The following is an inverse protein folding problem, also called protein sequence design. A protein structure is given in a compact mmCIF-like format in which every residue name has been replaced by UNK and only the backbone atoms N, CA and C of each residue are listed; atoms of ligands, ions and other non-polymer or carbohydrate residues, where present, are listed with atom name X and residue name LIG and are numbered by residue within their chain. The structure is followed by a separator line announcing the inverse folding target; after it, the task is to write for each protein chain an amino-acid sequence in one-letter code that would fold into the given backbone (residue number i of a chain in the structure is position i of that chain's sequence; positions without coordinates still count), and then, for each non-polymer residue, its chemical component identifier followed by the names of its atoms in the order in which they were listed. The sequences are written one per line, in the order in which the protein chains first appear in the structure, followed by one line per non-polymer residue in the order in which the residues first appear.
data_IF_004297016206
#
_entry.id   IF_004297016206
#
_cell.length_a   1.000
_cell.length_b   1.000
_cell.length_c   1.000
_cell.angle_alpha   90.00
_cell.angle_beta   90.00
_cell.angle_gamma   90.00
#
_symmetry.space_group_name_H-M   'P 1'
#
loop_
_entity.id
_entity.type
_entity.pdbx_description
1 polymer ?
#
# COMPACT_ATOMS: atom_id res chain seq x y z
N UNK A 1 32.99 -17.92 35.17
CA UNK A 1 33.31 -18.75 33.80
C UNK A 1 33.10 -17.72 33.36
N UNK A 2 33.76 -16.45 32.39
CA UNK A 2 32.97 -16.01 31.78
C UNK A 2 33.07 -16.02 30.39
N UNK A 3 31.19 -15.95 30.10
CA UNK A 3 30.87 -16.64 28.28
C UNK A 3 31.32 -15.89 27.58
N UNK A 4 31.49 -16.52 26.54
CA UNK A 4 32.30 -16.29 25.30
C UNK A 4 31.55 -15.03 24.42
N UNK A 5 31.72 -13.89 24.40
CA UNK A 5 31.46 -12.53 23.53
C UNK A 5 31.97 -12.63 22.26
N UNK A 6 31.18 -13.26 21.37
CA UNK A 6 31.09 -12.76 19.88
C UNK A 6 30.09 -11.30 19.54
N UNK A 7 30.98 -10.44 19.42
CA UNK A 7 30.47 -9.20 18.51
C UNK A 7 30.35 -9.33 17.73
N UNK A 8 29.45 -9.34 17.34
CA UNK A 8 28.79 -8.94 15.34
C UNK A 8 28.56 -7.30 15.20
N UNK A 9 29.45 -6.79 14.65
CA UNK A 9 29.21 -5.41 14.03
C UNK A 9 28.89 -5.38 12.37
N UNK A 10 27.28 -4.88 12.46
CA UNK A 10 26.47 -5.09 11.00
C UNK A 10 26.88 -3.60 10.98
N UNK A 11 26.98 -3.15 9.62
CA UNK A 11 27.10 -1.30 9.31
C UNK A 11 26.31 -1.81 7.76
N UNK A 12 25.52 -0.72 8.02
CA UNK A 12 24.20 -0.35 6.59
C UNK A 12 24.54 0.82 5.74
N UNK A 13 24.42 0.79 4.49
CA UNK A 13 24.86 1.44 3.75
C UNK A 13 23.29 2.35 3.65
N UNK A 14 23.59 3.75 4.28
CA UNK A 14 21.83 4.54 4.26
C UNK A 14 23.06 6.19 2.78
N UNK A 15 22.15 6.46 2.39
CA UNK A 15 22.24 6.96 0.81
C UNK A 15 23.23 8.64 1.00
N UNK A 16 23.87 8.66 1.77
CA UNK A 16 24.89 10.09 2.43
C UNK A 16 26.49 9.54 2.27
N UNK A 17 26.85 10.87 2.66
CA UNK A 17 28.85 10.20 2.54
C UNK A 17 29.64 9.81 3.27
N UNK A 18 28.30 9.59 4.93
CA UNK A 18 28.74 8.60 5.82
C UNK A 18 28.07 7.34 6.08
N UNK A 19 29.02 6.71 6.99
CA UNK A 19 28.65 5.06 6.91
C UNK A 19 27.80 5.10 8.49
N UNK A 20 27.19 3.85 8.80
CA UNK A 20 26.58 3.94 9.73
C UNK A 20 27.03 2.42 10.78
N UNK A 21 27.44 2.55 11.72
CA UNK A 21 27.96 1.83 12.54
C UNK A 21 26.71 0.88 13.79
N UNK A 22 26.15 -0.22 13.66
CA UNK A 22 25.24 -0.82 14.54
C UNK A 22 25.95 -2.00 15.54
N UNK A 23 26.04 -1.74 16.26
CA UNK A 23 26.65 -3.16 17.31
C UNK A 23 24.83 -4.25 17.60
N UNK A 24 25.05 -5.32 17.20
CA UNK A 24 24.32 -6.40 17.75
C UNK A 24 24.27 -6.78 18.99
N UNK A 25 23.40 -6.66 20.11
CA UNK A 25 23.24 -7.30 21.48
C UNK A 25 24.06 -8.55 21.79
N UNK A 26 25.22 -9.07 21.85
CA UNK A 26 25.39 -9.93 22.52
C UNK A 26 25.90 -10.13 24.19
N UNK A 27 24.74 -10.37 24.66
CA UNK A 27 24.78 -10.24 25.99
C UNK A 27 25.83 -9.24 27.60
N UNK A 28 25.91 -8.24 26.48
CA UNK A 28 26.19 -7.00 27.29
C UNK A 28 24.88 -6.29 27.56
N UNK A 29 24.73 -5.66 28.84
CA UNK A 29 24.04 -4.59 29.61
C UNK A 29 23.31 -3.50 28.62
N UNK A 30 22.36 -3.54 28.26
CA UNK A 30 21.71 -2.39 26.99
C UNK A 30 22.20 -1.13 27.38
N UNK A 31 23.07 -0.31 26.59
CA UNK A 31 23.99 0.51 26.52
C UNK A 31 22.74 0.95 24.81
N UNK A 32 22.43 2.33 25.32
CA UNK A 32 21.71 2.73 24.01
C UNK A 32 22.67 2.89 22.62
N UNK A 33 22.09 2.15 21.34
CA UNK A 33 23.31 2.20 20.28
C UNK A 33 23.00 3.28 19.91
N UNK A 34 24.19 4.13 20.09
CA UNK A 34 24.40 5.71 19.41
C UNK A 34 25.27 5.28 18.20
N UNK A 35 24.56 5.84 17.38
CA UNK A 35 24.58 5.33 15.77
C UNK A 35 26.51 6.72 15.54
N UNK A 36 26.90 5.80 15.15
CA UNK A 36 28.54 6.52 14.80
C UNK A 36 28.25 6.76 13.96
N UNK A 37 29.17 7.89 13.01
CA UNK A 37 29.22 7.75 11.40
C UNK A 37 30.76 8.80 11.72
N UNK A 38 31.45 8.05 10.50
CA UNK A 38 32.72 8.24 9.76
C UNK A 38 32.42 8.24 8.57
N UNK A 39 34.21 8.42 7.89
CA UNK A 39 34.23 8.92 6.48
C UNK A 39 34.48 7.74 5.94
N UNK A 40 34.04 7.03 4.85
CA UNK A 40 33.78 5.46 4.00
C UNK A 40 35.31 4.90 3.73
N UNK A 41 36.08 6.13 3.93
CA UNK A 41 37.67 5.66 3.39
C UNK A 41 38.48 5.35 4.63
N UNK A 42 38.34 5.85 5.44
CA UNK A 42 38.70 6.03 6.99
C UNK A 42 38.98 4.46 7.86
N UNK A 43 40.04 3.85 7.89
CA UNK A 43 40.91 3.12 9.38
C UNK A 43 40.21 1.97 7.99
N UNK A 44 40.01 0.56 9.01
CA UNK A 44 40.53 -0.81 8.38
C UNK A 44 39.17 -1.55 7.56
N UNK A 45 37.82 -0.89 8.23
CA UNK A 45 36.44 -1.05 7.71
C UNK A 45 36.34 -0.24 6.38
N UNK A 46 36.63 1.30 6.17
CA UNK A 46 36.91 1.79 5.26
C UNK A 46 37.32 1.00 4.19
N UNK A 47 38.64 0.68 4.25
CA UNK A 47 39.44 0.24 3.26
C UNK A 47 38.63 -0.99 2.59
N UNK A 48 38.49 -2.39 3.68
CA UNK A 48 37.61 -3.24 3.28
C UNK A 48 36.07 -2.74 2.28
N UNK A 49 35.41 -1.52 2.68
CA UNK A 49 34.22 -1.04 2.57
C UNK A 49 34.85 -0.60 0.78
N UNK A 50 35.93 0.42 0.59
CA UNK A 50 36.34 0.83 -0.73
C UNK A 50 36.97 -0.28 -1.78
N UNK A 51 38.12 -0.96 -0.99
CA UNK A 51 38.16 -2.28 -2.03
C UNK A 51 37.48 -3.49 -2.47
N UNK A 52 36.56 -3.84 -1.51
CA UNK A 52 35.91 -5.08 -1.44
C UNK A 52 37.02 -6.37 -1.06
N UNK A 53 38.44 -5.91 -0.36
CA UNK A 53 39.21 -6.64 0.05
C UNK A 53 38.89 -7.61 1.33
N UNK A 54 38.41 -8.67 1.52
CA UNK A 54 38.78 -9.24 3.43
C UNK A 54 40.33 -8.89 3.85
N UNK A 55 40.24 -8.57 5.35
CA UNK A 55 41.94 -8.74 5.95
C UNK A 55 41.33 -9.38 7.05
N UNK A 56 42.40 -10.33 7.26
CA UNK A 56 43.21 -10.93 8.51
C UNK A 56 44.11 -10.07 9.02
N UNK A 57 44.31 -9.42 10.41
CA UNK A 57 45.19 -8.61 11.10
C UNK A 57 45.03 -9.63 12.03
N UNK A 58 46.26 -9.96 12.98
CA UNK A 58 47.03 -10.74 13.38
C UNK A 58 47.63 -9.63 14.69
N UNK A 59 47.61 -8.33 14.41
CA UNK A 59 47.90 -7.35 15.64
C UNK A 59 47.50 -5.97 14.60
N UNK A 60 46.26 -5.56 15.33
CA UNK A 60 45.99 -4.14 14.70
C UNK A 60 46.67 -2.95 15.15
N UNK A 61 47.35 -3.19 16.34
CA UNK A 61 48.50 -2.22 16.39
C UNK A 61 49.82 -1.63 16.03
N UNK A 62 50.21 -2.91 15.05
CA UNK A 62 50.95 -2.86 13.49
C UNK A 62 50.28 -2.05 12.67
N UNK A 63 49.21 -2.26 12.29
CA UNK A 63 47.78 -1.81 11.56
C UNK A 63 47.71 -0.30 11.12
N UNK A 64 48.70 0.48 10.31
CA UNK A 64 48.69 1.87 10.17
C UNK A 64 47.11 2.54 10.16
N UNK A 65 46.40 1.58 9.43
CA UNK A 65 44.85 1.61 8.83
C UNK A 65 43.92 2.10 10.75
N UNK A 66 44.77 1.36 11.41
CA UNK A 66 43.91 1.32 13.26
C UNK A 66 43.72 2.11 13.65
N UNK A 67 42.35 3.06 14.26
CA UNK A 67 42.14 3.87 15.21
C UNK A 67 42.17 3.47 16.23
N UNK A 68 43.19 4.05 17.04
CA UNK A 68 43.49 3.59 18.81
C UNK A 68 42.98 4.62 19.47
N UNK A 69 42.34 5.62 18.80
CA UNK A 69 41.57 7.16 19.41
C UNK A 69 40.50 6.15 20.30
N UNK A 70 39.87 4.95 19.53
CA UNK A 70 38.36 4.23 20.04
C UNK A 70 38.74 3.05 21.27
N UNK A 71 40.04 2.63 20.75
CA UNK A 71 40.18 1.58 22.26
C UNK A 71 40.88 2.18 23.53
N UNK A 72 40.95 3.74 23.10
CA UNK A 72 41.35 4.52 24.27
C UNK A 72 40.61 5.38 24.87
N UNK A 73 39.20 5.76 24.25
CA UNK A 73 37.95 5.81 24.86
C UNK A 73 37.57 4.95 25.62
N UNK A 74 37.22 3.69 24.90
CA UNK A 74 36.02 2.42 25.22
C UNK A 74 37.01 2.13 26.55
N UNK A 75 38.09 2.07 26.57
CA UNK A 75 39.46 0.99 27.72
C UNK A 75 39.04 -0.50 26.92
N UNK A 76 38.74 -0.76 25.80
CA UNK A 76 38.94 -2.09 25.15
C UNK A 76 39.63 -1.91 24.34
N UNK A 77 40.71 -3.14 24.23
CA UNK A 77 41.97 -3.22 23.45
C UNK A 77 41.75 -4.76 22.48
N UNK A 78 41.85 -3.96 21.37
CA UNK A 78 41.59 -4.75 19.85
C UNK A 78 43.02 -5.47 19.93
N UNK A 79 43.02 -6.75 19.42
CA UNK A 79 44.04 -7.64 19.38
C UNK A 79 44.36 -8.18 17.60
N UNK A 80 43.61 -8.72 17.49
CA UNK A 80 43.12 -9.30 16.27
C UNK A 80 42.27 -9.06 15.65
N UNK A 81 41.99 -8.79 14.39
CA UNK A 81 40.78 -8.15 13.18
C UNK A 81 40.40 -9.02 12.08
N UNK A 82 38.88 -9.54 11.80
CA UNK A 82 38.81 -10.27 11.05
C UNK A 82 38.00 -9.41 10.01
N UNK A 83 38.07 -8.51 9.13
CA UNK A 83 37.27 -7.43 8.45
C UNK A 83 36.67 -8.40 6.97
N UNK A 84 35.15 -8.23 6.46
CA UNK A 84 35.07 -8.97 5.17
C UNK A 84 33.95 -7.68 4.64
N UNK A 85 33.77 -7.51 3.50
CA UNK A 85 32.87 -6.40 2.68
C UNK A 85 31.48 -7.76 2.86
N UNK A 86 30.27 -7.38 2.97
CA UNK A 86 29.21 -7.77 2.54
C UNK A 86 28.39 -7.09 1.25
N UNK A 87 28.76 -8.04 0.23
CA UNK A 87 28.26 -7.75 -1.19
C UNK A 87 27.07 -8.30 -1.33
N UNK A 88 26.36 -7.66 -2.51
CA UNK A 88 25.12 -7.82 -3.31
C UNK A 88 25.16 -6.91 -4.45
N UNK A 89 25.63 -8.40 -5.59
CA UNK A 89 25.36 -8.17 -7.23
C UNK A 89 26.74 -7.58 -7.57
N UNK A 90 27.88 -7.73 -7.11
CA UNK A 90 28.95 -7.20 -7.11
C UNK A 90 29.12 -5.60 -6.23
N UNK A 91 28.24 -5.26 -5.92
CA UNK A 91 28.75 -4.43 -4.84
C UNK A 91 29.16 -3.95 -3.23
N UNK A 92 30.06 -3.61 -2.65
CA UNK A 92 29.63 -3.84 -1.12
C UNK A 92 28.96 -2.96 -0.87
N UNK A 93 27.60 -3.37 0.03
CA UNK A 93 26.78 -2.57 0.72
C UNK A 93 26.59 -2.57 2.55
N UNK A 94 27.97 -3.24 2.86
CA UNK A 94 28.46 -3.24 4.49
C UNK A 94 29.95 -3.96 4.37
N UNK A 95 30.29 -3.81 5.37
CA UNK A 95 31.43 -4.42 5.94
C UNK A 95 31.27 -5.78 7.26
N UNK A 96 31.33 -6.56 7.82
CA UNK A 96 31.16 -7.05 8.47
C UNK A 96 32.43 -7.20 9.32
N UNK A 97 33.10 -7.67 10.60
CA UNK A 97 34.12 -7.26 11.61
C UNK A 97 33.68 -8.41 12.70
N UNK A 98 35.23 -9.40 13.07
CA UNK A 98 35.02 -10.11 14.50
C UNK A 98 36.22 -9.62 14.81
N UNK A 99 36.23 -9.52 15.86
CA UNK A 99 37.59 -8.72 16.74
C UNK A 99 37.69 -9.63 18.06
N UNK A 100 39.19 -10.00 18.15
CA UNK A 100 39.56 -10.44 19.50
C UNK A 100 39.24 -12.29 19.53
N UNK A 101 39.67 -13.08 18.58
CA UNK A 101 39.56 -14.36 18.48
C UNK A 101 40.43 -15.08 19.63
N UNK A 102 39.77 -16.06 20.43
CA UNK A 102 40.21 -16.45 21.73
C UNK A 102 41.50 -17.18 21.72
N UNK A 103 42.77 -16.82 22.02
CA UNK A 103 43.66 -17.12 22.47
C UNK A 103 44.96 -17.62 21.15
N UNK A 104 44.19 -17.14 19.69
CA UNK A 104 45.08 -17.45 18.33
C UNK A 104 45.03 -16.27 17.82
N UNK A 105 45.12 -16.16 16.10
CA UNK A 105 44.74 -15.87 15.30
C UNK A 105 43.77 -16.05 14.35
N UNK A 106 43.49 -15.47 13.77
CA UNK A 106 41.79 -15.77 12.86
C UNK A 106 42.45 -16.64 11.83
N UNK A 107 42.24 -17.87 11.66
CA UNK A 107 42.84 -18.91 10.26
C UNK A 107 42.17 -19.10 9.52
N UNK A 108 42.80 -19.24 8.27
CA UNK A 108 42.41 -19.59 7.19
C UNK A 108 40.82 -19.95 7.12
N UNK A 109 40.85 -21.34 7.76
CA UNK A 109 39.15 -21.67 7.72
C UNK A 109 38.62 -21.09 8.75
N UNK A 110 38.50 -19.86 9.51
CA UNK A 110 37.61 -18.97 9.98
C UNK A 110 37.88 -17.98 8.93
N UNK A 111 38.38 -17.78 8.02
CA UNK A 111 37.99 -16.86 6.79
C UNK A 111 37.08 -17.58 6.05
N UNK A 112 37.06 -18.75 5.57
CA UNK A 112 36.20 -19.19 4.86
C UNK A 112 34.53 -19.38 5.69
N UNK A 113 34.97 -19.40 6.71
CA UNK A 113 33.26 -19.83 7.63
C UNK A 113 32.65 -18.76 7.74
N UNK A 114 33.29 -17.51 7.81
CA UNK A 114 33.29 -16.23 8.17
C UNK A 114 32.67 -14.87 6.96
N UNK A 115 33.15 -15.61 5.57
CA UNK A 115 32.74 -15.38 4.07
C UNK A 115 31.37 -15.87 4.15
N UNK A 116 31.43 -17.16 4.36
CA UNK A 116 29.78 -17.89 4.13
C UNK A 116 28.90 -17.20 4.77
N UNK A 117 29.05 -16.77 5.99
CA UNK A 117 28.15 -15.66 6.91
C UNK A 117 27.94 -14.27 6.32
N UNK A 118 29.29 -13.82 6.09
CA UNK A 118 29.28 -12.44 4.97
C UNK A 118 27.89 -12.48 4.08
N UNK A 119 28.19 -13.46 3.52
CA UNK A 119 27.46 -13.70 2.09
C UNK A 119 25.78 -13.87 2.75
N UNK A 120 25.47 -14.64 3.89
CA UNK A 120 24.05 -14.67 4.02
C UNK A 120 23.40 -13.84 4.96
N UNK A 121 24.41 -12.61 5.47
CA UNK A 121 24.18 -11.15 5.99
C UNK A 121 23.82 -9.86 4.56
N UNK A 122 24.43 -10.29 3.62
CA UNK A 122 23.78 -9.69 2.63
C UNK A 122 22.87 -10.17 1.90
N UNK A 123 22.41 -11.53 2.11
CA UNK A 123 21.28 -11.47 1.27
C UNK A 123 20.09 -11.08 2.35
N UNK A 124 20.24 -11.36 3.67
CA UNK A 124 19.39 -10.75 4.64
C UNK A 124 18.81 -9.61 4.61
N UNK A 125 19.98 -8.31 4.21
CA UNK A 125 19.91 -7.35 4.23
C UNK A 125 19.28 -6.51 2.93
N UNK A 126 19.82 -7.22 1.92
CA UNK A 126 19.20 -7.23 0.26
C UNK A 126 17.22 -7.19 0.83
N UNK A 127 16.93 -8.69 1.54
CA UNK A 127 15.97 -9.00 1.49
C UNK A 127 15.11 -7.82 2.10
N UNK A 128 15.28 -7.63 3.63
CA UNK A 128 14.99 -6.22 4.30
C UNK A 128 14.91 -5.21 3.46
N UNK A 129 15.73 -4.42 3.12
CA UNK A 129 15.69 -3.56 1.84
C UNK A 129 14.53 -3.21 0.92
N UNK A 130 14.61 -5.05 0.39
CA UNK A 130 13.52 -4.88 -0.52
C UNK A 130 12.05 -4.47 0.22
N UNK A 131 12.00 -5.53 1.14
CA UNK A 131 10.84 -5.36 1.92
C UNK A 131 10.12 -3.86 2.41
N UNK A 132 10.91 -3.06 3.05
CA UNK A 132 11.16 -1.66 3.48
C UNK A 132 10.69 -0.76 2.22
N UNK A 133 11.27 -1.20 1.11
CA UNK A 133 11.20 -0.31 -0.19
C UNK A 133 9.77 -0.26 -0.44
N UNK A 134 8.82 -2.09 -0.76
CA UNK A 134 7.68 -2.44 -1.37
C UNK A 134 6.72 -2.01 0.00
N UNK A 135 7.09 -1.65 1.60
CA UNK A 135 6.29 -1.18 2.44
C UNK A 135 6.34 0.27 2.37
N UNK A 136 7.24 1.11 1.67
CA UNK A 136 7.05 2.34 1.98
C UNK A 136 6.30 3.07 0.63
N UNK A 137 6.46 2.35 -0.58
CA UNK A 137 5.30 2.26 -1.59
C UNK A 137 4.29 1.82 -1.52
N UNK A 138 3.84 1.09 -0.76
CA UNK A 138 2.46 0.31 -0.24
C UNK A 138 1.69 1.77 0.54
N UNK A 139 2.58 2.42 1.39
CA UNK A 139 2.15 3.43 2.43
C UNK A 139 1.88 4.44 1.48
N UNK A 140 2.69 4.92 0.56
CA UNK A 140 2.28 6.15 0.04
C UNK A 140 1.65 5.94 -1.18
N UNK A 141 0.68 4.75 -1.66
CA UNK A 141 -0.31 4.49 -2.48
C UNK A 141 -1.11 4.26 -1.56
N UNK A 142 -1.36 4.28 -0.26
CA UNK A 142 -2.05 4.35 0.71
C UNK A 142 -2.86 5.23 0.68
N UNK A 143 -1.89 6.75 1.31
CA UNK A 143 -2.24 8.31 1.55
C UNK A 143 -2.57 8.86 0.36
N UNK A 144 -2.36 7.98 -1.17
CA UNK A 144 -2.30 8.88 -2.32
C UNK A 144 -4.14 8.62 -2.55
N UNK A 145 -4.53 7.20 -2.42
CA UNK A 145 -5.55 6.78 -2.48
C UNK A 145 -6.78 7.75 -1.24
N UNK A 146 -6.19 7.37 0.22
CA UNK A 146 -6.80 8.68 1.06
C UNK A 146 -7.78 9.60 0.32
N UNK A 147 -6.70 10.63 -0.16
CA UNK A 147 -6.59 11.75 -0.62
C UNK A 147 -7.38 11.68 -1.86
N UNK A 148 -7.34 10.83 -2.77
CA UNK A 148 -8.21 10.83 -3.87
C UNK A 148 -9.72 10.59 -3.54
N UNK A 149 -10.03 9.48 -2.60
CA UNK A 149 -11.09 9.72 -1.81
C UNK A 149 -11.83 10.19 -1.38
N UNK A 150 -11.21 11.36 -0.89
CA UNK A 150 -11.90 12.64 -0.04
C UNK A 150 -12.39 13.21 -1.45
N UNK A 151 -11.69 13.58 -2.27
CA UNK A 151 -12.27 14.22 -3.63
C UNK A 151 -13.46 13.16 -4.39
N UNK A 152 -13.75 12.23 -4.31
CA UNK A 152 -14.51 11.51 -5.03
C UNK A 152 -15.52 11.12 -4.24
N UNK A 153 -15.54 11.39 -2.53
CA UNK A 153 -16.71 11.38 -2.19
C UNK A 153 -17.78 12.43 -2.05
N UNK A 154 -18.99 12.42 -1.58
CA UNK A 154 -19.46 13.45 -1.37
C UNK A 154 -19.54 14.44 -0.09
N UNK A 155 -19.39 15.67 0.05
CA UNK A 155 -18.85 16.22 0.66
C UNK A 155 -19.86 17.33 1.27
N UNK A 156 -19.86 17.74 2.43
CA UNK A 156 -20.93 18.11 3.37
C UNK A 156 -21.81 19.42 2.44
N UNK A 157 -21.14 19.78 1.89
CA UNK A 157 -21.96 21.29 1.07
C UNK A 157 -23.06 20.95 -0.22
N UNK A 158 -22.49 19.48 -1.08
CA UNK A 158 -23.26 18.88 -1.46
C UNK A 158 -24.56 18.20 -1.19
N UNK A 159 -24.07 17.74 0.41
CA UNK A 159 -25.63 17.03 1.07
C UNK A 159 -26.31 17.97 1.44
N UNK A 160 -25.98 19.01 2.07
CA UNK A 160 -26.81 20.00 2.82
C UNK A 160 -28.19 20.69 1.58
N UNK A 161 -27.54 20.79 0.25
CA UNK A 161 -28.31 20.98 -0.68
C UNK A 161 -29.45 20.22 -0.94
N UNK A 162 -29.60 18.58 -0.57
CA UNK A 162 -30.58 17.64 -0.31
C UNK A 162 -31.02 17.29 0.83
N UNK A 163 -30.47 17.58 2.34
CA UNK A 163 -31.40 17.31 3.39
C UNK A 163 -32.64 17.42 3.74
N UNK A 164 -32.91 19.26 3.20
CA UNK A 164 -34.64 19.41 3.37
C UNK A 164 -34.93 19.05 2.50
N UNK A 165 -34.62 18.43 1.22
CA UNK A 165 -35.53 18.20 0.17
C UNK A 165 -36.58 17.18 0.71
N UNK A 166 -37.98 17.10 0.80
CA UNK A 166 -38.77 16.04 1.11
C UNK A 166 -39.07 15.28 -0.48
N UNK A 167 -38.62 13.90 -0.08
CA UNK A 167 -38.66 12.86 -1.04
C UNK A 167 -40.32 12.68 -1.26
N UNK A 168 -40.64 13.23 -2.77
CA UNK A 168 -42.08 12.92 -3.46
C UNK A 168 -42.50 11.12 -2.87
N UNK A 169 -44.47 11.84 -2.58
CA UNK A 169 -44.70 10.44 -1.91
C UNK A 169 -45.04 9.51 -3.21
N UNK A 170 -45.44 10.15 -4.62
CA UNK A 170 -45.70 9.61 -5.80
C UNK A 170 -45.06 10.05 -6.40
N UNK A 171 -44.34 9.47 -7.59
CA UNK A 171 -43.43 9.65 -8.82
C UNK A 171 -44.69 9.18 -9.95
N UNK A 172 -45.10 9.79 -10.54
CA UNK A 172 -46.02 9.49 -11.57
C UNK A 172 -45.46 8.56 -12.74
N UNK A 173 -46.05 7.13 -13.32
CA UNK A 173 -45.36 6.69 -14.55
C UNK A 173 -43.99 5.97 -13.57
N UNK A 174 -43.08 6.05 -12.74
CA UNK A 174 -42.35 6.03 -12.49
C UNK A 174 -42.15 4.32 -12.69
N UNK A 175 -42.95 3.17 -12.40
CA UNK A 175 -43.22 2.09 -12.25
C UNK A 175 -43.53 1.54 -14.11
N UNK A 176 -43.16 2.52 -15.26
CA UNK A 176 -43.59 1.99 -16.38
C UNK A 176 -41.77 2.01 -16.84
N UNK A 177 -41.90 1.12 -18.25
CA UNK A 177 -40.83 1.50 -18.68
C UNK A 177 -40.88 2.69 -20.02
N UNK A 178 -41.98 3.23 -20.17
CA UNK A 178 -42.47 3.98 -20.91
C UNK A 178 -42.14 5.60 -20.45
N UNK A 179 -41.96 5.44 -19.21
CA UNK A 179 -40.72 6.91 -18.13
C UNK A 179 -39.55 7.18 -19.00
N UNK A 180 -39.28 8.39 -19.38
CA UNK A 180 -38.23 8.66 -19.97
C UNK A 180 -37.46 9.06 -18.18
N UNK A 181 -36.07 8.34 -18.36
CA UNK A 181 -35.21 9.02 -17.65
C UNK A 181 -34.39 9.93 -17.77
N UNK A 182 -34.43 10.11 -18.91
CA UNK A 182 -33.65 11.15 -19.75
C UNK A 182 -34.58 13.11 -19.32
N UNK A 183 -36.04 12.53 -19.35
CA UNK A 183 -36.56 13.99 -18.83
C UNK A 183 -36.46 14.45 -17.53
N UNK A 184 -35.48 13.56 -16.33
CA UNK A 184 -35.49 13.74 -15.44
C UNK A 184 -34.02 14.74 -15.06
N UNK A 185 -34.09 16.37 -14.72
CA UNK A 185 -32.52 16.55 -14.72
C UNK A 185 -31.82 16.01 -13.25
N UNK A 186 -30.20 16.06 -13.95
CA UNK A 186 -29.50 15.65 -13.14
C UNK A 186 -29.71 16.12 -12.07
N UNK A 187 -29.93 17.16 -11.41
CA UNK A 187 -30.19 17.36 -10.04
C UNK A 187 -31.06 16.61 -9.20
N UNK A 188 -32.47 16.83 -9.80
CA UNK A 188 -33.55 15.25 -9.17
C UNK A 188 -32.91 14.07 -9.30
N UNK A 189 -32.69 13.57 -9.91
CA UNK A 189 -32.07 12.34 -9.99
C UNK A 189 -31.70 11.49 -8.42
N UNK A 190 -30.83 11.72 -7.85
CA UNK A 190 -30.54 11.67 -6.59
C UNK A 190 -31.85 11.03 -5.72
N UNK A 191 -32.80 12.50 -6.04
CA UNK A 191 -34.18 12.29 -5.28
C UNK A 191 -35.35 11.34 -5.57
N UNK A 192 -34.86 10.70 -7.04
CA UNK A 192 -35.87 9.53 -7.42
C UNK A 192 -34.93 8.12 -7.39
N UNK A 193 -33.80 8.28 -7.00
CA UNK A 193 -33.14 6.99 -6.56
C UNK A 193 -33.24 6.83 -5.33
N UNK A 194 -33.42 7.56 -4.55
CA UNK A 194 -33.86 7.42 -3.02
C UNK A 194 -35.44 6.95 -3.24
N UNK A 195 -36.27 7.34 -3.52
CA UNK A 195 -37.51 7.03 -4.17
C UNK A 195 -37.70 5.28 -4.34
N UNK A 196 -36.72 4.95 -5.38
CA UNK A 196 -37.01 3.96 -5.62
C UNK A 196 -36.45 2.80 -4.81
N UNK A 197 -35.17 3.49 -4.09
CA UNK A 197 -34.21 2.57 -3.13
C UNK A 197 -35.28 2.00 -1.88
N UNK A 198 -36.06 3.44 -1.60
CA UNK A 198 -36.63 3.08 -0.49
C UNK A 198 -38.07 2.36 -0.45
N UNK A 199 -38.78 2.66 -1.40
CA UNK A 199 -39.77 1.87 -2.06
C UNK A 199 -39.84 0.00 -2.83
N UNK A 200 -38.47 -0.26 -3.22
CA UNK A 200 -38.40 -1.58 -2.74
C UNK A 200 -37.48 -1.79 -1.29
N UNK A 201 -37.33 -0.86 -0.60
CA UNK A 201 -37.09 -1.73 0.54
C UNK A 201 -38.46 -1.93 1.37
N UNK A 202 -39.50 -0.67 0.90
CA UNK A 202 -40.44 -0.86 2.29
C UNK A 202 -41.22 -1.81 1.96
N UNK A 203 -42.14 -2.09 0.69
CA UNK A 203 -42.89 -3.17 -0.02
C UNK A 203 -42.25 -4.59 0.57
N UNK A 204 -40.77 -4.75 1.53
CA UNK A 204 -40.06 -6.00 1.48
C UNK A 204 -39.99 -6.22 2.89
N UNK A 205 -40.82 -5.88 4.00
CA UNK A 205 -40.29 -6.46 5.14
C UNK A 205 -38.79 -6.37 5.41
N UNK A 206 -38.26 -5.03 5.03
CA UNK A 206 -36.81 -4.39 5.78
C UNK A 206 -37.23 -3.67 6.38
N UNK A 207 -37.39 -3.31 7.47
CA UNK A 207 -37.66 -2.22 8.77
C UNK A 207 -37.14 -0.99 8.33
N UNK A 208 -38.52 -0.02 8.20
CA UNK A 208 -38.25 1.54 7.40
C UNK A 208 -37.08 2.36 8.33
N UNK A 209 -36.50 1.28 9.24
CA UNK A 209 -35.57 2.72 9.93
C UNK A 209 -33.99 1.77 9.81
N UNK A 210 -33.70 0.70 8.66
CA UNK A 210 -32.34 -0.06 8.53
C UNK A 210 -31.73 1.44 7.75
N UNK A 211 -31.91 2.14 7.02
CA UNK A 211 -31.06 3.05 6.30
C UNK A 211 -31.40 4.44 6.59
N UNK A 212 -30.34 5.12 7.26
CA UNK A 212 -30.19 6.56 7.60
C UNK A 212 -30.18 7.35 6.14
N UNK A 213 -31.04 8.24 6.44
CA UNK A 213 -31.20 9.23 4.91
C UNK A 213 -30.03 9.70 4.48
N UNK A 214 -29.02 10.03 5.42
CA UNK A 214 -28.06 11.01 5.27
C UNK A 214 -27.00 10.25 4.21
N UNK A 215 -26.51 8.78 5.33
CA UNK A 215 -25.81 7.72 4.57
C UNK A 215 -26.33 7.58 3.64
N UNK A 216 -27.56 7.24 2.71
CA UNK A 216 -27.70 6.58 1.61
C UNK A 216 -27.73 7.95 0.80
N UNK A 217 -28.11 8.80 0.81
CA UNK A 217 -27.72 9.96 0.12
C UNK A 217 -26.56 10.72 -0.24
N UNK A 218 -25.52 10.24 0.98
CA UNK A 218 -24.34 10.89 0.40
C UNK A 218 -23.76 9.39 -0.40
N UNK A 219 -24.33 8.14 -0.18
CA UNK A 219 -23.44 6.88 -0.90
C UNK A 219 -24.01 7.41 -2.41
N UNK A 220 -25.26 7.50 -3.15
CA UNK A 220 -26.35 8.26 -4.53
C UNK A 220 -25.28 9.15 -4.68
N UNK A 221 -24.91 10.79 -3.91
CA UNK A 221 -24.19 11.67 -4.62
C UNK A 221 -22.60 11.20 -4.60
N UNK A 222 -22.07 10.50 -3.76
CA UNK A 222 -20.93 9.58 -4.16
C UNK A 222 -20.83 8.86 -5.37
N UNK A 223 -21.79 8.15 -5.25
CA UNK A 223 -21.95 7.30 -6.94
C UNK A 223 -22.10 8.18 -8.54
N UNK A 224 -22.92 9.01 -8.05
CA UNK A 224 -23.11 10.25 -9.26
C UNK A 224 -21.75 11.28 -9.23
N UNK A 225 -20.81 11.48 -8.74
CA UNK A 225 -19.71 12.29 -8.66
C UNK A 225 -18.76 11.19 -8.99
N UNK A 226 -18.83 9.88 -9.22
CA UNK A 226 -17.62 9.08 -9.84
C UNK A 226 -17.66 8.60 -10.94
N UNK A 227 -19.17 9.11 -11.67
CA UNK A 227 -19.29 9.10 -13.07
C UNK A 227 -18.98 9.83 -13.80
N UNK A 228 -18.15 9.58 -14.69
CA UNK A 228 -17.31 10.82 -15.61
C UNK A 228 -18.08 11.15 -16.70
N UNK A 229 -17.60 12.60 -17.12
CA UNK A 229 -18.03 13.27 -18.43
C UNK A 229 -17.67 12.58 -19.74
N UNK A 230 -18.60 11.75 -20.15
CA UNK A 230 -18.59 10.46 -21.40
C UNK A 230 -19.68 10.97 -22.03
N UNK A 231 -19.89 10.74 -23.24
CA UNK A 231 -21.03 11.12 -24.23
C UNK A 231 -22.19 9.44 -24.10
N UNK A 232 -22.00 8.81 -23.59
CA UNK A 232 -22.78 7.62 -22.88
C UNK A 232 -22.52 7.26 -21.65
N UNK A 233 -21.63 6.71 -21.32
CA UNK A 233 -21.71 6.02 -19.99
C UNK A 233 -21.19 6.78 -18.51
N UNK A 234 -22.42 7.53 -18.46
CA UNK A 234 -22.41 8.87 -17.45
C UNK A 234 -23.52 8.34 -16.41
N UNK A 235 -23.25 9.01 -15.52
CA UNK A 235 -24.77 9.09 -14.19
C UNK A 235 -26.39 9.08 -15.36
N UNK A 236 -26.33 9.77 -15.99
CA UNK A 236 -28.05 9.85 -16.61
C UNK A 236 -27.92 8.06 -17.32
N UNK A 237 -27.19 7.50 -17.89
CA UNK A 237 -26.61 5.89 -18.41
C UNK A 237 -26.83 5.22 -17.06
N UNK A 238 -26.10 5.14 -16.28
CA UNK A 238 -26.61 4.75 -14.56
C UNK A 238 -27.92 4.58 -14.38
N UNK A 239 -28.13 5.80 -14.23
CA UNK A 239 -29.98 5.96 -13.61
C UNK A 239 -31.25 5.44 -14.24
N UNK A 240 -30.89 5.47 -15.82
CA UNK A 240 -31.79 4.68 -16.66
C UNK A 240 -31.80 3.39 -17.01
N UNK A 241 -30.47 2.38 -16.34
CA UNK A 241 -30.59 1.55 -16.04
C UNK A 241 -30.86 0.78 -14.74
N UNK A 242 -30.71 1.76 -13.58
CA UNK A 242 -31.32 1.61 -12.21
C UNK A 242 -32.84 1.57 -12.42
N UNK A 243 -33.31 2.44 -13.10
CA UNK A 243 -35.21 2.51 -13.18
C UNK A 243 -35.32 1.25 -13.98
N UNK A 244 -34.77 0.86 -15.36
CA UNK A 244 -35.38 -0.39 -15.99
C UNK A 244 -35.26 -1.42 -14.94
N UNK A 245 -33.98 -1.63 -14.08
CA UNK A 245 -34.13 -2.88 -12.96
C UNK A 245 -35.28 -2.19 -12.29
N UNK A 246 -35.28 -1.49 -11.48
CA UNK A 246 -36.60 -1.11 -10.28
C UNK A 246 -38.04 -1.41 -11.16
N UNK A 247 -38.44 -0.92 -12.49
CA UNK A 247 -39.26 -1.61 -12.97
C UNK A 247 -39.83 -2.93 -13.41
N UNK A 248 -38.33 -3.54 -13.76
CA UNK A 248 -38.96 -5.08 -13.64
C UNK A 248 -38.98 -5.89 -11.78
N UNK A 249 -38.54 -4.95 -11.43
CA UNK A 249 -38.45 -5.40 -9.72
C UNK A 249 -39.87 -5.27 -9.00
N UNK A 250 -40.66 -4.21 -9.52
CA UNK A 250 -41.99 -4.11 -8.74
C UNK A 250 -42.95 -5.27 -9.93
N UNK A 251 -42.56 -5.35 -11.07
CA UNK A 251 -43.15 -6.44 -12.35
C UNK A 251 -43.32 -7.94 -11.84
N UNK A 252 -41.97 -8.02 -10.86
CA UNK A 252 -41.62 -9.57 -10.64
C UNK A 252 -41.25 -9.66 -8.95
N UNK A 253 -41.99 -8.92 -8.51
CA UNK A 253 -41.91 -9.08 -6.54
C UNK A 253 -41.99 -10.03 -5.98
N UNK A 254 -42.20 -10.86 -6.72
CA UNK A 254 -42.09 -12.38 -6.19
C UNK A 254 -41.30 -13.55 -5.95
N UNK A 255 -40.32 -13.00 -7.22
CA UNK A 255 -39.38 -14.01 -8.02
C UNK A 255 -38.00 -14.05 -6.60
N UNK A 256 -37.49 -12.80 -6.31
CA UNK A 256 -36.36 -12.18 -5.64
C UNK A 256 -36.61 -11.68 -4.51
N UNK A 257 -35.54 -12.32 -3.34
CA UNK A 257 -35.71 -12.13 -1.91
C UNK A 257 -35.43 -10.38 -1.84
N UNK A 258 -36.36 -9.50 -0.88
CA UNK A 258 -35.52 -8.45 -0.38
C UNK A 258 -34.19 -7.94 -0.86
N UNK A 259 -33.34 -8.33 -0.29
CA UNK A 259 -31.74 -8.11 -0.45
C UNK A 259 -31.47 -8.68 -1.67
N UNK A 260 -31.90 -9.08 -2.69
CA UNK A 260 -31.65 -9.66 -3.86
C UNK A 260 -32.13 -8.27 -4.85
N UNK A 261 -33.28 -8.46 -4.52
CA UNK A 261 -33.52 -6.90 -4.93
C UNK A 261 -32.72 -5.76 -4.86
N UNK A 262 -32.17 -5.34 -3.64
CA UNK A 262 -31.17 -4.09 -3.62
C UNK A 262 -30.27 -4.04 -3.85
N UNK A 263 -29.65 -5.20 -4.11
CA UNK A 263 -28.32 -5.62 -4.84
C UNK A 263 -28.36 -5.56 -6.08
N UNK A 264 -29.83 -6.26 -6.96
CA UNK A 264 -29.77 -5.81 -8.20
C UNK A 264 -29.90 -4.39 -8.63
N UNK A 265 -30.48 -4.02 -7.81
CA UNK A 265 -30.57 -1.87 -8.00
C UNK A 265 -29.40 -1.17 -7.58
N UNK A 266 -28.51 -1.44 -6.38
CA UNK A 266 -27.14 -0.99 -6.07
C UNK A 266 -26.16 -1.16 -7.57
N UNK A 267 -26.32 -2.63 -7.90
CA UNK A 267 -25.54 -3.24 -8.53
C UNK A 267 -25.34 -2.24 -10.29
N UNK A 268 -26.95 -2.00 -10.73
CA UNK A 268 -27.33 -1.26 -11.80
C UNK A 268 -27.08 -0.10 -11.64
N UNK A 269 -26.78 0.48 -10.63
CA UNK A 269 -26.64 2.06 -10.38
C UNK A 269 -25.49 2.52 -10.49
N UNK A 270 -24.62 1.40 -10.31
CA UNK A 270 -22.96 1.39 -10.11
C UNK A 270 -22.20 0.27 -11.39
N UNK A 271 -22.92 -0.24 -12.06
CA UNK A 271 -22.12 -1.25 -12.78
C UNK A 271 -20.92 -0.13 -14.01
N UNK A 272 -20.90 1.08 -13.90
CA UNK A 272 -19.85 1.66 -15.32
C UNK A 272 -19.21 3.29 -13.69
N UNK A 273 -19.06 2.96 -13.11
CA UNK A 273 -17.99 3.43 -12.31
C UNK A 273 -17.23 4.24 -12.75
N UNK A 274 -16.58 5.22 -12.91
CA UNK A 274 -15.49 5.55 -13.56
C UNK A 274 -14.94 5.23 -14.94
N UNK A 275 -16.15 4.74 -15.89
CA UNK A 275 -15.85 4.62 -17.20
C UNK A 275 -15.66 5.49 -18.01
N UNK A 276 -14.58 5.46 -19.07
CA UNK A 276 -13.45 6.14 -19.43
C UNK A 276 -14.26 6.40 -21.14
N UNK A 277 -15.38 5.96 -21.69
CA UNK A 277 -15.38 5.44 -22.72
C UNK A 277 -14.80 5.25 -23.90
N UNK A 278 -14.06 3.93 -23.57
CA UNK A 278 -13.20 2.86 -24.29
C UNK A 278 -13.36 1.87 -23.77
N UNK A 279 -13.48 0.60 -24.66
CA UNK A 279 -13.99 -0.34 -24.72
C UNK A 279 -12.62 -1.53 -23.79
N UNK A 280 -12.91 -2.33 -23.28
CA UNK A 280 -11.37 -3.15 -23.00
C UNK A 280 -11.02 -3.41 -24.01
N UNK A 281 -11.16 -4.12 -25.46
CA UNK A 281 -10.33 -4.37 -26.44
C UNK A 281 -9.46 -3.18 -26.54
N UNK A 282 -9.45 -1.84 -26.60
CA UNK A 282 -8.71 -0.56 -26.84
C UNK A 282 -7.96 -0.33 -25.66
N UNK A 283 -7.73 -0.88 -24.50
CA UNK A 283 -7.54 -0.52 -23.48
C UNK A 283 -5.97 -2.07 -23.67
N UNK A 284 -6.50 -2.66 -23.66
CA UNK A 284 -5.65 -4.14 -23.99
C UNK A 284 -4.75 -3.91 -25.19
N UNK A 285 -5.06 -3.53 -26.09
CA UNK A 285 -4.62 -2.57 -27.53
C UNK A 285 -3.42 -1.78 -26.49
N UNK A 286 -3.61 -0.72 -25.98
CA UNK A 286 -3.08 0.69 -25.35
C UNK A 286 -1.93 0.33 -24.27
N UNK A 287 -2.01 -0.99 -24.18
CA UNK A 287 -1.01 -1.36 -22.83
C UNK A 287 -1.35 -0.43 -22.21
N UNK A 288 -2.98 -0.64 -21.46
CA UNK A 288 -3.00 0.26 -20.16
C UNK A 288 -2.68 0.05 -19.19
N UNK A 289 -2.44 0.34 -18.00
CA UNK A 289 -2.21 0.14 -16.31
C UNK A 289 -3.17 -0.98 -16.03
N UNK A 290 -4.79 -0.21 -16.04
CA UNK A 290 -5.37 -1.60 -15.68
C UNK A 290 -5.72 -2.78 -16.47
N UNK A 291 -5.34 -2.74 -17.84
CA UNK A 291 -5.52 -4.02 -18.03
C UNK A 291 -4.60 -4.96 -17.70
N UNK A 292 -2.93 -4.53 -17.67
CA UNK A 292 -2.20 -5.32 -17.02
C UNK A 292 -2.59 -5.91 -15.45
N UNK A 293 -3.31 -5.02 -14.79
CA UNK A 293 -4.13 -5.48 -13.14
C UNK A 293 -4.99 -7.12 -13.69
N UNK A 294 -5.79 -6.23 -14.44
CA UNK A 294 -7.12 -7.78 -14.49
C UNK A 294 -7.02 -8.35 -16.25
N UNK A 295 -6.86 -9.72 -16.01
CA UNK A 295 -6.57 -10.34 -17.36
C UNK A 295 -8.07 -10.66 -18.17
N UNK A 296 -8.96 -10.66 -17.40
CA UNK A 296 -10.54 -10.68 -18.09
C UNK A 296 -11.30 -9.78 -17.26
N UNK A 297 -12.25 -9.46 -18.42
CA UNK A 297 -13.63 -7.96 -17.60
C UNK A 297 -12.85 -7.26 -16.86
N UNK A 298 -11.75 -6.65 -17.64
CA UNK A 298 -10.83 -5.93 -16.79
C UNK A 298 -11.68 -4.26 -16.02
N UNK A 299 -12.53 -3.76 -17.23
CA UNK A 299 -13.59 -2.67 -16.28
C UNK A 299 -14.65 -3.24 -15.38
N UNK A 300 -15.05 -4.28 -15.76
CA UNK A 300 -16.33 -4.65 -14.99
C UNK A 300 -15.27 -5.07 -13.91
N UNK A 301 -14.39 -5.40 -13.44
CA UNK A 301 -13.46 -5.88 -12.21
C UNK A 301 -13.10 -3.87 -11.74
N UNK A 302 -13.19 -3.11 -12.23
CA UNK A 302 -12.79 -1.82 -11.39
C UNK A 302 -13.93 -1.38 -11.81
N UNK A 303 -15.43 -1.18 -11.84
CA UNK A 303 -16.79 -0.78 -11.52
C UNK A 303 -16.88 -1.54 -10.61
N UNK A 304 -16.97 -2.63 -9.94
CA UNK A 304 -16.76 -3.28 -8.22
C UNK A 304 -15.80 -3.02 -7.62
N UNK A 305 -14.74 -2.76 -7.72
CA UNK A 305 -13.99 -2.46 -7.16
C UNK A 305 -14.24 -1.13 -6.56
N UNK A 306 -14.38 0.10 -7.21
CA UNK A 306 -14.86 1.26 -7.36
C UNK A 306 -16.19 1.50 -6.29
N UNK A 307 -17.02 0.84 -6.65
CA UNK A 307 -18.53 0.12 -5.92
C UNK A 307 -17.84 -0.21 -4.43
N UNK A 308 -17.09 -1.01 -4.12
CA UNK A 308 -16.86 -1.84 -3.15
C UNK A 308 -16.15 -0.39 -1.86
N UNK A 309 -15.02 0.09 -2.69
CA UNK A 309 -14.55 0.94 -1.95
C UNK A 309 -15.57 2.44 -1.90
N UNK A 310 -16.38 2.62 -2.40
CA UNK A 310 -17.41 3.58 -2.05
C UNK A 310 -18.33 3.40 -0.66
N UNK A 311 -18.57 1.64 -0.14
CA UNK A 311 -19.10 1.61 0.21
C UNK A 311 -18.35 0.92 1.71
N UNK A 312 -17.18 0.89 1.74
CA UNK A 312 -16.47 1.06 3.29
C UNK A 312 -16.41 1.88 4.10
#
# INVERSE_FOLDING_TARGET
MPKSRKTCVIREHSKLPNWNATSLPCGIAELPLKQERFPMDKGIAGYVATTGKTLNIADVYQDNRFNRDIDQKTGYKTKTLLCMPIMIQGSVIGVVQMVNKKNSQFTKSDEESFETFAVYCGLALHHASLYERIRRSEQKYKVALEVLSYHASCTDAEYEKYKNLEIPNDIPNIQRFDFSPWDVLNDQKPIYVVYMFLDISSANILNANRFDFECLMRFILTVRKNYRNVPYHNWSHAFSVAHAMYTVIKQTSHHFSPNQCLALFVACLCHDLDHRGKTNAFMVKSASTLASIYTTSTMERHHFNQTVTILQ
#
